data_IF_608484311551
#
_entry.id   IF_608484311551
#
_cell.length_a   1.000
_cell.length_b   1.000
_cell.length_c   1.000
_cell.angle_alpha   90.00
_cell.angle_beta   90.00
_cell.angle_gamma   90.00
#
_symmetry.space_group_name_H-M   'P 1'
#
loop_
_entity.id
_entity.type
_entity.pdbx_description
1 polymer ?
#
# COMPACT_ATOMS: atom_id res chain seq x y z
N UNK A 1 -22.27 -17.43 36.22
CA UNK A 1 -20.12 -17.55 35.91
C UNK A 1 -20.56 -17.92 34.54
N UNK A 2 -20.01 -17.57 33.83
CA UNK A 2 -19.75 -16.82 32.43
C UNK A 2 -18.99 -17.72 31.41
N UNK A 3 -19.35 -17.93 30.12
CA UNK A 3 -18.63 -18.32 28.87
C UNK A 3 -19.24 -17.94 27.84
N UNK A 4 -18.95 -16.44 27.57
CA UNK A 4 -18.76 -15.77 26.72
C UNK A 4 -17.75 -16.31 25.52
N UNK A 5 -18.20 -17.03 24.53
CA UNK A 5 -16.92 -16.28 23.52
C UNK A 5 -18.12 -15.86 21.83
N UNK A 6 -18.37 -14.32 21.66
CA UNK A 6 -18.35 -14.36 20.26
C UNK A 6 -17.76 -13.48 19.78
N UNK A 7 -16.34 -13.66 20.55
CA UNK A 7 -15.51 -12.47 20.07
C UNK A 7 -15.39 -12.26 18.48
N UNK A 8 -15.65 -11.16 17.51
CA UNK A 8 -16.08 -11.14 16.33
C UNK A 8 -15.25 -12.21 15.32
N UNK A 9 -15.18 -13.22 14.98
CA UNK A 9 -14.78 -13.66 13.67
C UNK A 9 -14.94 -12.74 12.26
N UNK A 10 -14.07 -11.48 12.64
CA UNK A 10 -13.97 -10.73 11.18
C UNK A 10 -13.27 -11.68 10.43
N UNK A 11 -14.41 -12.48 9.12
CA UNK A 11 -13.93 -12.99 8.44
C UNK A 11 -12.63 -12.51 8.05
N UNK A 12 -11.77 -13.48 7.76
CA UNK A 12 -10.12 -13.20 7.34
C UNK A 12 -10.51 -12.72 5.50
N UNK A 13 -10.32 -10.93 5.67
CA UNK A 13 -10.51 -10.55 4.92
C UNK A 13 -9.41 -11.06 3.74
N UNK A 14 -9.54 -11.71 2.87
CA UNK A 14 -8.44 -12.71 2.10
C UNK A 14 -7.57 -11.85 1.46
N UNK A 15 -6.15 -11.59 2.02
CA UNK A 15 -5.28 -10.49 1.50
C UNK A 15 -5.00 -10.34 -0.03
N UNK A 16 -5.84 -9.64 -0.33
CA UNK A 16 -5.67 -9.31 -1.81
C UNK A 16 -4.43 -9.36 -2.45
N UNK A 17 -3.45 -10.22 -2.69
CA UNK A 17 -1.83 -10.32 -3.01
C UNK A 17 -1.77 -9.37 -4.27
N UNK A 18 -1.05 -8.43 -4.47
CA UNK A 18 -0.96 -7.35 -5.92
C UNK A 18 0.55 -7.20 -6.02
N UNK A 19 0.67 -6.98 -7.01
CA UNK A 19 1.87 -6.24 -7.83
C UNK A 19 2.16 -5.22 -8.18
N UNK A 20 3.16 -4.29 -8.28
CA UNK A 20 2.79 -3.19 -8.43
C UNK A 20 2.27 -2.25 -10.08
N UNK A 21 2.79 -3.31 -11.06
CA UNK A 21 1.78 -3.23 -12.49
C UNK A 21 -0.08 -2.99 -12.34
N UNK A 22 -0.30 -4.01 -11.15
CA UNK A 22 -1.64 -4.34 -10.93
C UNK A 22 -2.08 -3.48 -10.28
N UNK A 23 -1.39 -2.33 -9.15
CA UNK A 23 -1.92 -1.80 -8.59
C UNK A 23 -2.89 -0.21 -9.13
N UNK A 24 -2.06 0.48 -10.21
CA UNK A 24 -2.20 1.25 -10.48
C UNK A 24 -4.40 1.29 -11.02
N UNK A 25 -4.37 -0.09 -11.59
CA UNK A 25 -5.91 -0.26 -11.92
C UNK A 25 -6.99 -0.47 -10.69
N UNK A 26 -6.00 -1.25 -9.61
CA UNK A 26 -6.99 -1.16 -8.55
C UNK A 26 -7.23 0.06 -7.23
N UNK A 27 -6.13 0.63 -7.85
CA UNK A 27 -6.43 1.96 -7.23
C UNK A 27 -7.42 2.97 -7.94
N UNK A 28 -7.89 2.79 -9.03
CA UNK A 28 -8.74 3.41 -10.33
C UNK A 28 -10.03 2.61 -9.56
N UNK A 29 -10.01 1.44 -9.42
CA UNK A 29 -11.15 0.82 -9.08
C UNK A 29 -11.76 0.82 -7.85
N UNK A 30 -10.85 1.64 -7.02
CA UNK A 30 -11.33 2.19 -5.13
C UNK A 30 -11.51 3.85 -5.10
N UNK A 31 -11.53 4.06 -6.37
CA UNK A 31 -11.59 5.80 -6.19
C UNK A 31 -10.72 5.99 -5.72
N UNK A 32 -9.52 5.91 -5.74
CA UNK A 32 -8.41 6.63 -5.24
C UNK A 32 -7.60 7.14 -6.92
N UNK A 33 -6.43 8.14 -6.31
CA UNK A 33 -5.99 9.32 -7.22
C UNK A 33 -5.07 7.93 -8.23
N UNK A 34 -5.11 7.55 -9.74
CA UNK A 34 -4.42 6.75 -10.27
C UNK A 34 -3.17 7.04 -10.21
N UNK A 35 -2.32 5.92 -9.86
CA UNK A 35 -0.86 6.37 -9.92
C UNK A 35 0.03 5.43 -10.94
N UNK A 36 0.68 6.02 -11.70
CA UNK A 36 1.40 5.41 -12.52
C UNK A 36 2.62 4.00 -11.83
N UNK A 37 3.03 2.87 -12.42
CA UNK A 37 3.68 2.31 -11.84
C UNK A 37 5.30 2.40 -11.56
N UNK A 38 5.49 3.72 -12.17
CA UNK A 38 7.19 4.04 -12.21
C UNK A 38 7.25 4.67 -10.79
N UNK A 39 6.21 5.75 -10.84
CA UNK A 39 5.96 6.53 -9.50
C UNK A 39 5.75 5.57 -7.81
N UNK A 40 4.89 4.50 -8.51
CA UNK A 40 4.88 3.63 -7.25
C UNK A 40 6.22 2.75 -6.71
N UNK A 41 6.80 2.28 -7.74
CA UNK A 41 8.12 2.02 -7.56
C UNK A 41 9.10 2.76 -7.07
N UNK A 42 9.02 3.88 -7.34
CA UNK A 42 9.84 5.47 -6.76
C UNK A 42 9.48 5.27 -5.07
N UNK A 43 8.22 5.42 -5.20
CA UNK A 43 7.73 5.39 -3.58
C UNK A 43 7.94 4.14 -2.72
N UNK A 44 8.26 2.50 -3.26
CA UNK A 44 8.62 1.83 -2.71
C UNK A 44 9.97 1.74 -2.54
N UNK A 45 10.49 2.24 -2.99
CA UNK A 45 11.71 2.66 -3.06
C UNK A 45 12.36 3.68 -2.46
N UNK A 46 11.75 5.20 -1.76
CA UNK A 46 11.68 6.15 -1.25
C UNK A 46 11.04 6.80 0.37
N UNK A 47 10.37 6.12 0.19
CA UNK A 47 9.35 6.32 1.29
C UNK A 47 8.96 5.22 2.42
N UNK A 48 9.49 5.78 3.33
CA UNK A 48 9.65 4.52 4.64
C UNK A 48 8.43 4.01 5.32
N UNK A 49 7.31 5.08 4.90
CA UNK A 49 5.82 4.50 5.03
C UNK A 49 5.48 3.73 4.18
N UNK A 50 5.75 3.21 2.92
CA UNK A 50 5.56 1.94 2.24
C UNK A 50 5.60 1.07 2.53
N UNK A 51 4.16 -0.24 2.30
CA UNK A 51 3.61 -1.29 2.92
C UNK A 51 4.91 -2.66 2.34
N UNK A 52 5.39 -2.83 3.22
CA UNK A 52 6.15 -4.03 3.19
C UNK A 52 5.84 -4.96 2.28
N UNK A 53 6.70 -5.76 1.11
CA UNK A 53 5.95 -6.91 0.65
C UNK A 53 5.55 -7.92 1.19
N UNK A 54 4.59 -8.39 1.04
CA UNK A 54 4.33 -9.50 1.87
C UNK A 54 5.02 -11.09 1.15
N UNK A 55 5.44 -10.73 -0.27
CA UNK A 55 6.57 -11.77 -0.81
C UNK A 55 7.41 -10.73 -2.08
N UNK A 56 9.22 -11.43 -1.45
CA UNK A 56 9.96 -10.69 -2.45
C UNK A 56 10.63 -11.95 -2.98
N UNK A 57 11.09 -12.38 -4.02
CA UNK A 57 11.99 -13.16 -5.00
C UNK A 57 12.55 -12.38 -6.08
N UNK A 58 13.45 -11.79 -5.84
CA UNK A 58 14.24 -11.77 -7.02
C UNK A 58 13.84 -9.85 -6.99
N UNK A 59 13.21 -9.55 -8.70
CA UNK A 59 12.79 -8.31 -8.83
C UNK A 59 11.07 -8.50 -8.86
N UNK A 60 10.64 -9.66 -8.26
CA UNK A 60 9.30 -9.65 -8.07
C UNK A 60 8.79 -9.49 -6.53
N UNK A 61 7.68 -8.56 -6.45
CA UNK A 61 7.46 -7.81 -4.88
C UNK A 61 6.21 -8.20 -5.30
N UNK A 62 5.18 -8.80 -4.38
CA UNK A 62 4.12 -8.98 -4.01
C UNK A 62 3.96 -8.29 -2.67
N UNK A 63 2.94 -7.43 -2.67
CA UNK A 63 2.03 -6.32 -1.76
C UNK A 63 0.78 -6.91 -1.43
N UNK A 64 0.40 -6.67 -0.09
CA UNK A 64 -0.67 -6.69 0.69
C UNK A 64 -1.40 -5.79 0.21
N UNK A 65 -2.78 -5.81 -0.52
CA UNK A 65 -4.17 -4.39 -1.07
C UNK A 65 -4.34 -4.10 0.07
N UNK A 66 -4.62 -4.30 0.69
CA UNK A 66 -5.39 -4.24 2.15
C UNK A 66 -4.27 -2.63 2.96
N UNK A 67 -3.38 -3.24 3.03
CA UNK A 67 -1.61 -1.74 2.91
C UNK A 67 -1.73 -0.57 2.14
N UNK A 68 -1.75 -1.19 1.01
CA UNK A 68 -1.62 -0.60 -0.55
C UNK A 68 -2.29 0.38 -0.23
N UNK A 69 -3.60 0.34 -0.26
CA UNK A 69 -5.14 0.81 -0.37
C UNK A 69 -5.03 2.06 1.02
N UNK A 70 -4.56 1.12 2.54
CA UNK A 70 -4.91 2.25 3.45
C UNK A 70 -3.54 3.04 3.38
N UNK A 71 -2.18 2.53 2.91
CA UNK A 71 -1.32 4.23 2.82
C UNK A 71 -1.98 5.12 1.40
N UNK A 72 -2.65 4.86 0.46
CA UNK A 72 -3.07 5.60 -0.51
C UNK A 72 -4.35 6.15 0.17
N UNK A 73 -4.97 5.43 0.95
CA UNK A 73 -6.42 6.47 1.30
C UNK A 73 -5.79 7.44 2.56
N UNK A 74 -4.94 7.07 3.35
CA UNK A 74 -4.38 7.54 4.13
C UNK A 74 -2.92 9.44 3.85
N UNK A 75 -2.40 8.64 2.31
CA UNK A 75 -1.54 9.41 1.78
C UNK A 75 -2.79 10.56 1.46
N UNK A 76 -2.59 11.51 2.13
CA UNK A 76 -3.10 13.21 1.59
C UNK A 76 -2.09 13.62 0.88
N UNK A 77 -2.43 13.58 -0.25
CA UNK A 77 -2.16 13.76 -1.48
C UNK A 77 -1.30 15.67 -1.18
N UNK A 78 0.11 15.16 -0.73
CA UNK A 78 0.41 16.70 0.10
C UNK A 78 1.45 17.50 -1.92
N UNK A 79 0.23 17.93 -2.80
CA UNK A 79 0.25 18.20 -4.04
C UNK A 79 1.29 19.72 -3.09
N UNK A 80 2.46 19.58 -3.43
CA UNK A 80 3.64 20.71 -3.08
C UNK A 80 4.92 20.54 -2.11
N UNK A 81 5.00 19.55 -1.91
CA UNK A 81 6.22 18.64 -1.06
C UNK A 81 7.25 18.07 -2.42
N UNK A 82 7.63 19.31 -2.31
CA UNK A 82 8.97 19.01 -3.15
C UNK A 82 10.08 18.56 -2.86
N UNK A 83 9.94 16.75 -3.20
CA UNK A 83 11.03 15.78 -2.51
C UNK A 83 12.68 16.37 -2.89
N UNK A 84 12.79 17.75 -3.45
CA UNK A 84 14.25 17.98 -3.89
C UNK A 84 14.74 18.54 -2.78
N UNK A 85 13.99 18.25 -1.29
CA UNK A 85 15.35 18.51 0.15
C UNK A 85 15.73 17.63 0.56
N UNK A 86 16.04 16.58 -0.38
CA UNK A 86 17.22 15.83 0.43
C UNK A 86 18.11 16.69 0.45
N UNK A 87 17.92 17.09 1.84
CA UNK A 87 19.50 17.85 2.21
C UNK A 87 20.73 17.07 2.43
N UNK A 88 22.04 17.82 1.37
CA UNK A 88 23.31 17.42 1.33
C UNK A 88 23.79 17.37 3.00
N UNK A 89 24.23 16.51 3.26
CA UNK A 89 25.29 16.57 4.23
C UNK A 89 26.33 15.70 4.18
#
# INVERSE_FOLDING_TARGET
MPSSPNEGERAPEVPKLVTIPEMPELLEAAGLKKVGPARIRQLAAEDEDWPKPVFERGRTRIFDWGAVERYFRGRTTRQGERTDLKSKE
#
